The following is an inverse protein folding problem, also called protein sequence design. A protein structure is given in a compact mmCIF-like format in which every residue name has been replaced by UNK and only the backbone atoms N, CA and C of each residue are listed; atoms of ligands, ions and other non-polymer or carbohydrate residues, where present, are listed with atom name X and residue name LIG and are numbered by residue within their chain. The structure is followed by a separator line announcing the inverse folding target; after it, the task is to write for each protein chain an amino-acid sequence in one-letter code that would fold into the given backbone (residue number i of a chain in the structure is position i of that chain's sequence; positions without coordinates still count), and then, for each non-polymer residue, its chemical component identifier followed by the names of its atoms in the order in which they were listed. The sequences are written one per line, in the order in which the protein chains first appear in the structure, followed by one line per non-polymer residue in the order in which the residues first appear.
data_IF_847147229259
#
_entry.id   IF_847147229259
#
_cell.length_a   1.000
_cell.length_b   1.000
_cell.length_c   1.000
_cell.angle_alpha   90.00
_cell.angle_beta   90.00
_cell.angle_gamma   90.00
#
_symmetry.space_group_name_H-M   'P 1'
#
loop_
_entity.id
_entity.type
_entity.pdbx_description
1 polymer ?
#
# COMPACT_ATOMS: atom_id res chain seq x y z
N UNK A 1 -18.16 84.27 34.04
CA UNK A 1 -16.75 83.51 32.85
C UNK A 1 -16.58 82.51 33.95
N UNK A 2 -17.02 81.20 33.66
CA UNK A 2 -16.12 80.03 33.95
C UNK A 2 -15.01 79.44 33.17
N UNK A 3 -14.10 79.25 33.78
CA UNK A 3 -12.83 78.74 32.91
C UNK A 3 -13.03 77.25 32.98
N UNK A 4 -13.37 76.38 32.18
CA UNK A 4 -13.11 74.87 31.79
C UNK A 4 -12.05 74.84 31.94
N UNK A 5 -10.94 74.08 32.62
CA UNK A 5 -10.53 73.23 32.57
C UNK A 5 -9.96 71.97 32.05
N UNK A 6 -9.65 71.59 30.99
CA UNK A 6 -9.45 70.65 30.05
C UNK A 6 -8.07 69.98 30.54
N UNK A 7 -7.49 68.63 31.14
CA UNK A 7 -6.67 68.05 31.22
C UNK A 7 -6.56 67.04 30.31
N UNK A 8 -5.49 67.24 29.36
CA UNK A 8 -5.51 66.56 28.60
C UNK A 8 -4.42 65.18 28.89
N UNK A 9 -4.85 64.02 28.97
CA UNK A 9 -4.21 62.65 29.81
C UNK A 9 -3.44 62.14 28.41
N UNK A 10 -2.25 62.74 28.61
CA UNK A 10 -1.32 62.12 27.35
C UNK A 10 -1.14 60.57 27.75
N UNK A 11 -2.07 59.68 26.90
CA UNK A 11 -1.83 58.02 26.68
C UNK A 11 -0.67 58.04 25.74
N UNK A 12 0.45 57.77 26.74
CA UNK A 12 1.63 56.91 26.39
C UNK A 12 1.12 55.22 25.38
N UNK A 13 1.02 55.75 24.17
CA UNK A 13 0.82 54.01 23.59
C UNK A 13 2.13 53.74 23.45
N UNK A 14 2.38 52.34 24.34
CA UNK A 14 3.53 51.68 24.67
C UNK A 14 3.64 50.74 23.79
N UNK A 15 4.01 51.12 22.06
CA UNK A 15 3.97 49.73 21.35
C UNK A 15 5.11 48.94 21.60
N UNK A 16 4.44 47.92 22.23
CA UNK A 16 5.33 46.61 22.60
C UNK A 16 5.31 45.78 21.36
N UNK A 17 7.17 46.09 20.94
CA UNK A 17 7.77 45.21 19.46
C UNK A 17 7.59 44.33 19.46
N UNK A 18 6.35 43.40 18.88
CA UNK A 18 6.55 41.90 19.00
C UNK A 18 7.80 41.70 18.55
N UNK A 19 8.79 41.21 18.88
CA UNK A 19 9.88 40.73 18.34
C UNK A 19 9.56 39.60 17.53
N UNK A 20 10.51 40.03 16.34
CA UNK A 20 10.10 38.54 15.20
C UNK A 20 10.37 37.27 16.17
N UNK A 21 8.95 36.70 15.74
CA UNK A 21 9.48 35.22 16.19
C UNK A 21 10.61 35.04 15.60
N UNK A 22 11.39 33.97 16.01
CA UNK A 22 13.02 33.56 15.86
C UNK A 22 13.04 32.50 14.18
N UNK A 23 13.01 33.11 12.93
CA UNK A 23 13.08 32.41 11.90
C UNK A 23 13.29 31.02 12.08
N UNK A 24 12.80 29.89 12.28
CA UNK A 24 13.15 28.48 12.26
C UNK A 24 14.63 28.16 11.23
N UNK A 25 15.46 28.24 11.70
CA UNK A 25 16.61 28.01 10.67
C UNK A 25 16.08 26.40 9.67
N UNK A 26 15.92 27.36 8.27
CA UNK A 26 15.30 26.18 7.31
C UNK A 26 16.96 25.43 7.33
N UNK A 27 16.66 24.27 8.05
CA UNK A 27 18.02 23.43 7.93
C UNK A 27 18.65 22.97 6.27
N UNK A 28 19.84 22.44 6.42
CA UNK A 28 20.36 22.92 5.18
C UNK A 28 19.80 21.79 3.81
N UNK A 29 19.47 22.57 2.62
CA UNK A 29 18.86 21.99 1.61
C UNK A 29 19.24 20.82 1.04
N UNK A 30 18.50 19.48 1.24
CA UNK A 30 19.06 18.39 0.38
C UNK A 30 18.80 17.98 -0.72
N UNK A 31 18.84 17.08 -1.57
CA UNK A 31 18.70 16.94 -2.92
C UNK A 31 17.32 15.94 -2.77
N UNK A 32 16.95 14.90 -1.65
CA UNK A 32 15.50 14.24 -1.76
C UNK A 32 14.51 15.57 -1.21
N UNK A 33 15.05 16.71 -0.68
CA UNK A 33 13.88 18.04 -0.19
C UNK A 33 12.98 18.35 -1.77
N UNK A 34 13.63 18.04 -2.98
CA UNK A 34 12.68 18.79 -4.23
C UNK A 34 11.63 17.50 -4.10
N UNK A 35 11.83 15.98 -3.67
CA UNK A 35 10.71 15.09 -3.64
C UNK A 35 10.07 14.86 -2.58
N UNK A 36 10.45 14.96 -1.78
CA UNK A 36 9.95 15.26 -0.08
C UNK A 36 10.94 15.74 1.05
N UNK A 37 10.09 15.83 2.06
CA UNK A 37 11.11 16.84 3.18
C UNK A 37 11.70 16.14 4.24
N UNK A 38 11.04 14.47 3.92
CA UNK A 38 11.97 13.26 4.50
C UNK A 38 12.14 12.50 3.68
N UNK A 39 13.84 11.92 4.22
CA UNK A 39 14.65 11.18 3.28
C UNK A 39 14.20 9.47 3.12
N UNK A 40 14.06 9.11 2.19
CA UNK A 40 13.03 7.75 1.94
C UNK A 40 11.87 7.63 1.77
N UNK A 41 11.16 8.78 1.81
CA UNK A 41 9.66 8.70 1.78
C UNK A 41 9.80 8.70 -0.02
N UNK A 42 8.73 8.21 -0.69
CA UNK A 42 8.89 8.27 -1.42
C UNK A 42 7.53 9.73 -2.12
N UNK A 43 8.90 10.51 -3.40
CA UNK A 43 7.89 11.77 -3.97
C UNK A 43 6.27 11.37 -3.85
N UNK A 44 5.89 12.95 -3.84
CA UNK A 44 4.23 13.01 -3.23
C UNK A 44 3.69 11.88 -2.45
N UNK A 45 4.30 11.57 -1.75
CA UNK A 45 3.45 10.48 -0.30
C UNK A 45 3.65 11.12 0.41
N UNK A 46 2.59 10.66 1.39
CA UNK A 46 1.76 11.38 2.75
C UNK A 46 2.51 10.20 3.48
N UNK A 47 4.20 10.90 4.25
CA UNK A 47 5.48 9.56 5.00
C UNK A 47 6.13 10.75 5.97
N UNK A 48 5.83 9.74 7.26
CA UNK A 48 6.28 10.42 8.27
C UNK A 48 8.34 10.28 8.38
N UNK A 49 8.61 10.65 8.94
CA UNK A 49 9.95 10.62 8.93
C UNK A 49 10.49 9.61 9.74
N UNK A 50 9.90 8.39 10.59
CA UNK A 50 10.38 7.26 11.04
C UNK A 50 9.83 6.30 10.09
N UNK A 51 8.86 6.54 9.08
CA UNK A 51 8.78 5.55 7.78
C UNK A 51 9.40 5.63 7.08
N UNK A 52 10.10 6.85 6.52
CA UNK A 52 10.99 7.13 5.53
C UNK A 52 12.35 6.57 5.69
N UNK A 53 12.76 6.63 7.21
CA UNK A 53 13.91 5.88 7.68
C UNK A 53 13.52 4.53 7.83
N UNK A 54 12.25 3.52 8.19
CA UNK A 54 12.13 2.21 7.80
C UNK A 54 12.05 1.90 6.62
N UNK A 55 11.54 2.67 5.52
CA UNK A 55 11.80 2.62 3.59
C UNK A 55 13.23 2.17 3.75
N UNK A 56 13.99 3.61 3.80
CA UNK A 56 15.55 3.64 3.71
C UNK A 56 16.12 2.20 4.03
N UNK A 57 15.69 2.03 5.31
CA UNK A 57 16.41 0.77 5.63
C UNK A 57 16.30 -0.46 5.14
N UNK A 58 15.14 -0.24 4.78
CA UNK A 58 14.20 -1.91 3.78
C UNK A 58 15.47 -1.45 2.51
N UNK A 59 15.51 -1.00 1.54
CA UNK A 59 16.13 -0.81 -0.03
C UNK A 59 17.70 -0.93 0.48
N UNK A 60 18.05 -0.58 1.97
CA UNK A 60 19.71 -1.09 1.68
C UNK A 60 19.79 -2.07 1.98
N UNK A 61 18.65 -3.15 2.32
CA UNK A 61 18.44 -4.62 2.57
C UNK A 61 18.41 -5.18 1.28
N UNK A 62 17.35 -4.53 0.23
CA UNK A 62 17.47 -5.36 -1.30
C UNK A 62 18.59 -5.39 -1.72
N UNK A 63 19.38 -4.46 -1.36
CA UNK A 63 20.88 -4.45 -2.12
C UNK A 63 21.78 -5.23 -1.58
N UNK A 64 22.05 -5.85 -0.98
CA UNK A 64 22.87 -7.00 -0.09
C UNK A 64 22.91 -8.58 -0.94
N UNK A 65 24.39 -8.94 -0.65
CA UNK A 65 24.57 -10.18 -1.03
C UNK A 65 23.40 -11.15 -0.73
N UNK A 66 22.49 -12.02 -1.48
CA UNK A 66 21.62 -13.02 -0.86
C UNK A 66 20.34 -12.22 -0.20
N UNK A 67 19.65 -11.09 -1.33
CA UNK A 67 18.87 -10.16 -0.32
C UNK A 67 17.71 -10.93 0.29
N UNK A 68 17.45 -12.26 -0.14
CA UNK A 68 16.23 -13.20 0.50
C UNK A 68 16.22 -13.15 1.88
N UNK A 69 17.69 -13.81 2.18
CA UNK A 69 17.84 -13.94 3.50
C UNK A 69 17.50 -12.77 4.68
N UNK A 70 18.63 -11.98 4.50
CA UNK A 70 18.80 -10.22 4.79
C UNK A 70 17.17 -9.44 4.77
N UNK A 71 16.37 -9.96 3.84
CA UNK A 71 14.30 -9.27 3.67
C UNK A 71 14.09 -10.54 4.82
N UNK A 72 14.13 -11.53 4.65
CA UNK A 72 13.25 -12.06 5.73
C UNK A 72 13.69 -12.13 7.42
N UNK A 73 15.30 -11.84 7.57
CA UNK A 73 15.89 -11.55 8.54
C UNK A 73 14.94 -10.19 9.30
N UNK A 74 14.60 -8.79 8.57
CA UNK A 74 14.27 -7.71 8.02
C UNK A 74 12.91 -7.76 8.37
N UNK A 75 12.05 -8.66 7.82
CA UNK A 75 10.95 -9.15 8.03
C UNK A 75 10.22 -9.18 9.20
N UNK A 76 11.21 -10.27 10.27
CA UNK A 76 11.10 -11.08 11.00
C UNK A 76 10.49 -9.94 12.33
N UNK A 77 11.74 -8.80 12.02
CA UNK A 77 12.20 -7.73 13.04
C UNK A 77 10.90 -6.39 12.74
N UNK A 78 10.79 -6.38 11.35
CA UNK A 78 10.15 -5.41 11.42
C UNK A 78 8.91 -5.09 10.30
N UNK A 79 8.50 -6.52 9.77
CA UNK A 79 7.55 -6.32 8.56
C UNK A 79 7.96 -5.88 7.63
N UNK A 80 7.98 -6.30 6.52
CA UNK A 80 8.17 -5.94 4.87
C UNK A 80 6.93 -5.10 4.60
N UNK A 81 7.15 -3.81 3.47
CA UNK A 81 6.38 -3.05 2.61
C UNK A 81 5.03 -4.10 2.18
N UNK A 82 4.00 -4.50 2.74
CA UNK A 82 2.87 -4.67 2.40
C UNK A 82 1.76 -3.65 1.27
N UNK A 83 2.53 -3.85 -0.01
CA UNK A 83 1.11 -2.63 -0.72
C UNK A 83 0.00 -3.13 -1.14
N UNK A 84 -1.13 -2.12 -0.46
CA UNK A 84 -2.66 -2.25 -0.04
C UNK A 84 -3.23 -1.22 -0.84
N UNK A 85 -4.87 -1.65 -0.71
CA UNK A 85 -5.68 -0.49 -1.07
C UNK A 85 -6.01 0.37 0.09
N UNK A 86 -6.17 1.80 0.43
CA UNK A 86 -6.80 2.46 1.73
C UNK A 86 -7.23 3.72 1.10
N UNK A 87 -8.44 3.76 2.32
CA UNK A 87 -9.60 4.66 2.12
C UNK A 87 -8.93 6.15 3.49
N UNK A 88 -10.17 6.98 2.85
CA UNK A 88 -9.80 8.22 3.36
C UNK A 88 -9.71 8.34 5.14
N UNK A 89 -10.33 7.18 5.47
CA UNK A 89 -10.27 7.24 7.36
C UNK A 89 -8.86 6.89 7.90
N UNK A 90 -7.71 6.35 7.14
CA UNK A 90 -6.26 5.77 7.21
C UNK A 90 -4.95 6.95 6.90
N UNK A 91 -5.39 8.26 6.16
CA UNK A 91 -4.91 8.88 5.45
C UNK A 91 -3.58 9.80 6.32
N UNK A 92 -4.39 9.82 7.55
CA UNK A 92 -3.44 10.39 8.61
C UNK A 92 -2.85 8.98 9.32
N UNK A 93 -2.68 8.10 9.43
CA UNK A 93 -1.97 6.82 10.68
C UNK A 93 -0.37 7.54 9.41
N UNK A 94 0.13 7.27 11.21
CA UNK A 94 1.55 7.51 10.79
C UNK A 94 2.32 6.30 10.59
N UNK A 95 1.72 5.02 10.17
CA UNK A 95 2.71 4.20 10.55
C UNK A 95 2.26 3.34 8.57
N UNK A 96 1.86 4.27 7.91
CA UNK A 96 1.45 4.34 6.70
C UNK A 96 2.40 5.02 5.69
N UNK A 97 2.97 4.37 5.04
CA UNK A 97 3.24 5.54 3.68
C UNK A 97 2.06 5.47 2.33
N UNK A 98 1.75 6.66 2.63
CA UNK A 98 0.44 7.00 1.62
C UNK A 98 0.53 7.63 0.69
N UNK A 99 0.04 7.08 -0.98
CA UNK A 99 -0.04 8.34 -1.96
C UNK A 99 -1.30 8.06 -2.87
N UNK A 100 -1.60 8.82 -3.67
CA UNK A 100 -2.62 9.14 -4.55
C UNK A 100 -2.38 8.07 -5.50
N UNK A 101 -3.54 6.99 -5.57
CA UNK A 101 -3.61 6.01 -6.77
C UNK A 101 -3.50 6.85 -8.31
N UNK A 102 -3.02 6.69 -9.26
CA UNK A 102 -2.72 7.15 -10.52
C UNK A 102 -4.25 7.07 -11.17
N UNK A 103 -5.28 6.04 -10.91
CA UNK A 103 -6.31 5.81 -11.84
C UNK A 103 -7.42 6.43 -11.28
N UNK A 104 -8.34 6.99 -13.03
CA UNK A 104 -9.16 8.23 -12.64
C UNK A 104 -10.55 7.37 -11.89
N UNK A 105 -10.91 5.95 -11.92
CA UNK A 105 -11.43 5.60 -11.09
C UNK A 105 -11.52 5.23 -9.59
N UNK A 106 -10.13 5.57 -9.20
CA UNK A 106 -9.51 5.67 -7.62
C UNK A 106 -9.44 6.86 -7.19
N UNK A 107 -9.08 8.06 -8.44
CA UNK A 107 -8.67 9.29 -7.70
C UNK A 107 -9.55 9.72 -8.28
N UNK A 108 -10.85 10.01 -8.47
CA UNK A 108 -11.96 10.91 -9.44
C UNK A 108 -11.53 12.47 -9.45
N UNK A 109 -10.97 12.97 -10.59
CA UNK A 109 -10.52 14.48 -10.28
C UNK A 109 -11.86 15.41 -10.58
N UNK A 110 -12.05 16.49 -9.64
CA UNK A 110 -13.87 17.46 -9.96
C UNK A 110 -13.34 17.65 -11.42
N UNK A 111 -14.77 17.63 -12.23
CA UNK A 111 -14.84 18.20 -13.27
C UNK A 111 -14.99 19.54 -13.19
N UNK A 112 -14.48 20.17 -14.31
CA UNK A 112 -14.89 21.72 -14.47
C UNK A 112 -16.39 21.72 -14.48
N UNK A 113 -17.47 20.99 -14.68
CA UNK A 113 -18.48 21.17 -14.75
C UNK A 113 -19.42 20.58 -13.72
N UNK A 114 -18.83 20.14 -12.60
CA UNK A 114 -19.79 19.66 -11.13
C UNK A 114 -19.92 18.16 -11.14
N UNK A 115 -19.89 17.60 -12.71
CA UNK A 115 -20.92 16.59 -12.76
C UNK A 115 -20.01 14.89 -12.27
N UNK A 116 -18.56 14.70 -11.88
CA UNK A 116 -18.05 13.51 -11.60
C UNK A 116 -18.13 13.24 -9.84
N UNK A 117 -19.33 12.22 -9.87
CA UNK A 117 -19.22 11.92 -8.29
C UNK A 117 -17.90 11.35 -8.23
N UNK A 118 -17.44 12.21 -6.63
CA UNK A 118 -16.67 12.36 -6.25
C UNK A 118 -16.50 11.08 -4.80
N UNK A 119 -17.40 10.55 -4.48
CA UNK A 119 -17.81 9.68 -3.62
C UNK A 119 -17.13 8.92 -2.39
N UNK A 120 -16.20 8.51 -3.16
CA UNK A 120 -14.84 7.58 -2.72
C UNK A 120 -13.55 7.45 -3.17
N UNK A 121 -12.31 8.26 -2.67
CA UNK A 121 -10.51 8.33 -3.15
C UNK A 121 -10.38 6.74 -2.52
N UNK A 122 -9.70 6.49 -3.15
CA UNK A 122 -8.83 4.91 -3.40
C UNK A 122 -7.36 5.84 -3.52
N UNK A 123 -6.67 5.02 -2.23
CA UNK A 123 -5.56 5.27 -2.27
C UNK A 123 -4.58 4.37 -2.18
N UNK A 124 -2.96 4.47 -2.48
CA UNK A 124 -2.01 3.33 -2.52
C UNK A 124 -1.40 3.67 -1.05
N UNK A 125 -1.05 2.33 -0.39
CA UNK A 125 -0.15 2.66 0.78
C UNK A 125 0.48 1.00 0.62
N UNK A 126 1.92 1.57 1.68
CA UNK A 126 2.78 0.79 2.00
C UNK A 126 2.72 0.69 3.71
N UNK A 127 2.26 -1.25 3.70
CA UNK A 127 1.91 -1.19 5.46
C UNK A 127 2.84 -2.45 6.24
N UNK A 128 3.47 -1.96 6.80
CA UNK A 128 4.95 -2.65 7.52
C UNK A 128 4.43 -3.42 8.55
N UNK A 129 4.38 -5.02 8.00
CA UNK A 129 3.41 -6.30 8.61
C UNK A 129 4.30 -7.52 8.22
N UNK A 130 4.30 -7.97 9.29
CA UNK A 130 5.20 -9.86 9.33
C UNK A 130 3.91 -10.20 8.66
N UNK A 131 2.83 -10.49 7.65
CA UNK A 131 1.98 -10.91 7.48
C UNK A 131 0.58 -10.39 6.90
N UNK A 132 -0.10 -10.48 6.37
CA UNK A 132 -1.28 -9.87 5.88
C UNK A 132 -2.32 -9.34 7.24
N UNK A 133 -2.60 -11.01 8.03
CA UNK A 133 -3.22 -11.26 9.33
C UNK A 133 -3.34 -10.29 10.52
N UNK A 134 -1.98 -9.47 10.38
CA UNK A 134 -1.25 -8.51 11.28
C UNK A 134 -2.09 -7.10 11.03
N UNK A 135 -2.08 -6.89 8.94
CA UNK A 135 -2.94 -5.37 8.46
C UNK A 135 -4.26 -5.64 8.79
N UNK A 136 -4.96 -6.52 8.50
CA UNK A 136 -6.17 -7.16 9.17
C UNK A 136 -7.12 -7.00 10.38
N UNK A 137 -5.88 -7.23 11.60
CA UNK A 137 -5.81 -6.67 13.03
C UNK A 137 -5.76 -5.24 13.35
N UNK A 138 -4.94 -4.76 12.21
CA UNK A 138 -5.01 -3.49 12.43
C UNK A 138 -5.65 -2.36 12.04
N UNK A 139 -6.44 -2.32 11.04
CA UNK A 139 -7.20 -2.13 10.20
C UNK A 139 -8.41 -2.68 9.92
N UNK A 140 -9.34 -2.03 9.46
CA UNK A 140 -10.98 -3.05 9.21
C UNK A 140 -10.77 -2.77 7.76
N UNK A 141 -11.13 -4.08 6.72
CA UNK A 141 -10.96 -4.44 5.82
C UNK A 141 -12.63 -3.97 4.98
N UNK A 142 -12.80 -3.55 4.26
CA UNK A 142 -13.92 -2.46 3.21
C UNK A 142 -13.79 -0.74 3.42
N UNK A 143 -13.49 -0.21 5.20
CA UNK A 143 -13.62 0.65 5.51
C UNK A 143 -12.30 1.42 5.47
N UNK A 144 -11.66 0.92 5.87
CA UNK A 144 -9.94 1.60 6.15
C UNK A 144 -9.10 0.77 5.21
N UNK A 145 -8.81 -0.17 5.05
CA UNK A 145 -7.85 -1.19 4.28
C UNK A 145 -8.95 -2.36 3.08
N UNK A 146 -8.08 -2.24 1.58
CA UNK A 146 -8.96 -3.54 0.79
C UNK A 146 -7.72 -4.17 0.50
N UNK A 147 -8.09 -5.16 0.86
CA UNK A 147 -6.72 -6.30 0.23
C UNK A 147 -6.96 -7.12 -1.00
N UNK A 148 -6.26 -6.99 -1.77
CA UNK A 148 -6.06 -7.90 -3.22
C UNK A 148 -6.14 -9.29 -2.56
N UNK A 149 -7.20 -10.36 -3.40
CA UNK A 149 -7.61 -11.60 -3.27
C UNK A 149 -7.19 -12.71 -4.10
N UNK A 150 -7.05 -13.69 -4.07
CA UNK A 150 -6.80 -14.77 -5.05
C UNK A 150 -7.52 -15.95 -4.51
N UNK A 151 -8.10 -16.12 -5.58
CA UNK A 151 -8.94 -17.78 -5.51
C UNK A 151 -8.53 -18.77 -6.35
N UNK A 152 -8.30 -19.68 -6.04
CA UNK A 152 -8.03 -21.39 -6.26
C UNK A 152 -9.06 -22.11 -5.97
N UNK A 153 -9.07 -22.99 -7.28
CA UNK A 153 -10.19 -24.01 -7.20
C UNK A 153 -9.83 -25.23 -7.30
N UNK A 154 -10.37 -26.00 -5.96
CA UNK A 154 -9.54 -27.39 -6.03
C UNK A 154 -10.26 -28.48 -6.50
N UNK A 155 -9.69 -29.37 -6.83
CA UNK A 155 -10.36 -30.44 -7.33
C UNK A 155 -11.63 -31.03 -6.92
N UNK A 156 -12.05 -30.82 -5.75
CA UNK A 156 -13.75 -30.91 -5.09
C UNK A 156 -14.32 -29.97 -5.06
N UNK A 157 -14.66 -28.98 -6.19
CA UNK A 157 -14.93 -27.53 -6.59
C UNK A 157 -14.99 -26.66 -5.21
N UNK A 158 -14.24 -27.07 -4.29
CA UNK A 158 -14.18 -25.70 -3.03
C UNK A 158 -13.16 -24.86 -3.51
N UNK A 159 -13.39 -23.63 -3.15
CA UNK A 159 -12.49 -22.31 -3.55
C UNK A 159 -11.64 -22.13 -1.98
N UNK A 160 -10.21 -21.86 -2.43
CA UNK A 160 -9.45 -21.55 -1.72
C UNK A 160 -9.39 -20.14 -1.63
N UNK A 161 -8.91 -19.18 -0.62
CA UNK A 161 -8.62 -18.29 -0.72
C UNK A 161 -7.86 -17.89 -0.37
N UNK A 162 -6.76 -17.07 -0.67
CA UNK A 162 -5.30 -16.16 -0.35
C UNK A 162 -5.57 -14.64 -0.09
N UNK A 163 -4.97 -13.89 0.48
CA UNK A 163 -5.01 -12.88 0.68
C UNK A 163 -3.24 -12.56 0.10
N UNK A 164 -3.27 -11.38 -1.29
CA UNK A 164 -2.01 -11.60 -1.79
C UNK A 164 -1.59 -9.92 -1.90
N UNK A 165 -0.36 -9.28 -2.37
CA UNK A 165 -0.28 -8.20 -2.85
C UNK A 165 -0.90 -7.54 -3.43
N UNK A 166 -1.06 -6.11 -3.72
CA UNK A 166 -1.79 -5.24 -4.72
C UNK A 166 -0.91 -5.54 -6.20
N UNK A 167 -1.37 -5.46 -6.93
CA UNK A 167 0.15 -5.53 -8.59
C UNK A 167 0.27 -6.45 -8.81
N UNK A 168 -0.10 -7.72 -7.53
CA UNK A 168 1.25 -8.97 -8.04
C UNK A 168 0.50 -10.12 -8.58
N UNK A 169 0.95 -11.17 -9.51
CA UNK A 169 0.62 -12.32 -9.87
C UNK A 169 1.40 -13.39 -9.33
N UNK A 170 0.66 -14.51 -8.64
CA UNK A 170 1.48 -15.45 -8.04
C UNK A 170 2.41 -16.14 -9.56
N UNK A 171 3.25 -17.04 -9.48
CA UNK A 171 3.65 -17.82 -10.58
C UNK A 171 3.83 -19.36 -10.62
N UNK A 172 3.39 -19.58 -9.20
CA UNK A 172 2.89 -21.35 -8.96
C UNK A 172 2.41 -21.39 -7.85
N UNK A 173 2.14 -22.45 -7.73
CA UNK A 173 1.25 -23.12 -6.21
C UNK A 173 2.03 -24.63 -6.02
N UNK A 174 2.67 -24.48 -4.41
CA UNK A 174 3.62 -25.37 -3.47
C UNK A 174 3.15 -25.52 -2.68
N UNK A 175 2.89 -26.82 -1.81
CA UNK A 175 2.61 -26.95 -0.47
C UNK A 175 1.32 -26.16 -0.05
N UNK A 176 0.05 -25.52 -1.26
CA UNK A 176 -0.73 -24.86 -0.86
C UNK A 176 -0.21 -23.52 -0.56
N UNK A 177 0.67 -22.97 -1.00
CA UNK A 177 1.06 -21.87 -0.95
C UNK A 177 1.37 -20.86 -1.96
N UNK A 178 1.10 -19.70 -2.41
CA UNK A 178 1.06 -18.92 -3.43
C UNK A 178 2.75 -18.79 -3.62
N UNK A 179 3.43 -18.82 -4.42
CA UNK A 179 4.57 -18.64 -4.72
C UNK A 179 4.66 -16.85 -5.79
N UNK A 180 5.71 -16.00 -5.44
CA UNK A 180 5.56 -14.44 -6.27
C UNK A 180 6.84 -14.36 -6.56
N UNK A 181 7.42 -13.43 -7.57
CA UNK A 181 8.82 -12.67 -7.53
C UNK A 181 8.30 -11.43 -7.62
N UNK A 182 8.88 -10.51 -6.55
CA UNK A 182 8.03 -9.02 -6.18
C UNK A 182 9.29 -8.61 -6.73
N UNK A 183 9.22 -7.00 -7.91
CA UNK A 183 10.26 -6.34 -7.61
C UNK A 183 9.79 -5.02 -6.96
N UNK A 184 10.81 -4.76 -6.74
CA UNK A 184 10.89 -2.96 -5.65
C UNK A 184 12.44 -2.24 -5.97
N UNK A 185 12.12 -1.32 -6.79
CA UNK A 185 13.74 -0.30 -6.65
C UNK A 185 14.30 -1.06 -7.89
N UNK A 186 14.48 -2.24 -9.02
CA UNK A 186 15.18 -2.83 -9.46
C UNK A 186 15.59 -4.34 -9.09
N UNK A 187 15.19 -4.44 -7.51
CA UNK A 187 15.34 -5.50 -6.81
C UNK A 187 14.67 -6.37 -7.12
N UNK A 188 15.07 -8.01 -6.90
CA UNK A 188 14.02 -9.15 -7.20
C UNK A 188 14.47 -10.06 -5.76
N UNK A 189 12.78 -10.39 -5.81
CA UNK A 189 12.73 -11.79 -4.52
C UNK A 189 11.74 -12.77 -4.59
N UNK A 190 11.95 -14.24 -4.00
CA UNK A 190 10.81 -14.19 -3.82
C UNK A 190 10.02 -14.61 -2.56
N UNK A 191 8.83 -14.30 -2.98
CA UNK A 191 7.68 -14.37 -1.61
C UNK A 191 7.05 -15.63 -1.83
N UNK A 192 6.46 -16.07 -0.73
CA UNK A 192 5.45 -17.03 -0.58
C UNK A 192 4.22 -16.77 0.23
N UNK A 193 3.15 -16.94 -0.12
CA UNK A 193 2.19 -16.87 1.05
C UNK A 193 0.85 -17.84 0.88
N UNK A 194 0.74 -18.40 2.09
CA UNK A 194 -0.09 -19.34 2.40
C UNK A 194 -1.68 -18.83 2.71
N UNK A 195 -2.24 -19.44 2.78
CA UNK A 195 -3.80 -19.34 2.39
C UNK A 195 -4.21 -18.38 3.88
N UNK A 196 -3.63 -18.39 5.10
CA UNK A 196 -3.88 -18.04 6.26
C UNK A 196 -3.27 -16.18 5.96
N UNK A 197 -2.83 -16.11 5.24
CA UNK A 197 -2.14 -14.96 4.79
C UNK A 197 -0.57 -14.68 5.55
N UNK A 198 0.26 -15.88 6.24
CA UNK A 198 1.29 -15.85 6.77
C UNK A 198 1.88 -16.26 5.45
N UNK A 199 3.48 -15.16 5.53
CA UNK A 199 4.29 -15.08 4.38
C UNK A 199 5.61 -14.95 4.95
N UNK A 200 6.56 -15.33 3.93
CA UNK A 200 7.90 -15.57 3.84
C UNK A 200 8.97 -14.72 3.07
N UNK A 201 9.60 -14.51 2.90
CA UNK A 201 10.93 -14.02 2.21
C UNK A 201 12.15 -15.49 1.58
N UNK A 202 11.79 -15.00 0.24
CA UNK A 202 12.46 -16.66 -0.52
C UNK A 202 13.28 -16.49 -1.59
N UNK A 203 14.34 -17.32 -2.31
CA UNK A 203 14.91 -17.04 -3.35
C UNK A 203 13.98 -16.84 -4.53
N UNK A 204 14.03 -16.15 -5.28
CA UNK A 204 13.18 -16.22 -6.69
C UNK A 204 13.07 -17.62 -7.29
N UNK A 205 12.21 -17.91 -8.10
CA UNK A 205 11.60 -18.93 -8.82
C UNK A 205 11.34 -18.58 -10.04
N UNK A 206 12.06 -19.23 -11.16
CA UNK A 206 12.04 -19.25 -12.35
C UNK A 206 10.97 -20.65 -12.10
N UNK A 207 9.63 -20.97 -13.04
CA UNK A 207 8.84 -21.95 -12.84
C UNK A 207 9.30 -22.46 -14.21
N UNK A 208 9.18 -23.84 -14.36
CA UNK A 208 9.14 -24.44 -16.00
C UNK A 208 8.12 -24.12 -16.72
N UNK A 209 7.05 -24.11 -16.03
CA UNK A 209 5.52 -23.93 -16.88
C UNK A 209 4.67 -22.64 -16.09
N UNK A 210 4.67 -21.41 -16.43
CA UNK A 210 4.45 -20.32 -16.45
C UNK A 210 3.09 -20.38 -16.54
N UNK A 211 2.11 -19.58 -15.58
CA UNK A 211 0.35 -19.52 -15.38
C UNK A 211 -0.05 -18.92 -17.21
N UNK A 212 -0.88 -19.32 -17.72
CA UNK A 212 -1.66 -19.17 -18.94
C UNK A 212 -3.20 -18.90 -18.65
N UNK A 213 -3.45 -17.41 -19.30
CA UNK A 213 -5.06 -16.93 -19.16
C UNK A 213 -5.70 -18.18 -19.72
N UNK A 214 -6.91 -18.27 -18.92
CA UNK A 214 -8.25 -19.48 -19.40
C UNK A 214 -9.78 -18.74 -19.06
N UNK A 215 -10.48 -19.62 -19.08
CA UNK A 215 -11.72 -19.13 -18.99
C UNK A 215 -12.38 -19.29 -17.79
N UNK A 216 -12.95 -18.27 -17.10
CA UNK A 216 -13.01 -18.70 -15.36
C UNK A 216 -14.48 -19.44 -15.52
N UNK A 217 -14.33 -20.77 -14.51
CA UNK A 217 -14.83 -21.71 -14.04
C UNK A 217 -16.35 -20.19 -13.01
N UNK A 218 -17.32 -20.89 -13.14
CA UNK A 218 -18.42 -20.35 -12.17
C UNK A 218 -17.92 -19.97 -11.10
N UNK A 219 -17.53 -21.19 -10.29
CA UNK A 219 -17.27 -21.15 -8.85
C UNK A 219 -16.63 -20.36 -8.73
N UNK A 220 -15.65 -19.85 -9.63
CA UNK A 220 -14.51 -18.49 -8.94
C UNK A 220 -15.01 -17.64 -8.89
N UNK A 221 -15.64 -17.22 -10.38
CA UNK A 221 -16.53 -16.35 -10.84
C UNK A 221 -17.51 -15.82 -9.01
N UNK A 222 -18.46 -16.64 -8.74
CA UNK A 222 -19.16 -16.63 -7.62
C UNK A 222 -18.48 -16.07 -6.45
N UNK A 223 -17.40 -17.04 -6.20
CA UNK A 223 -16.69 -16.68 -5.05
C UNK A 223 -15.51 -15.35 -5.18
N UNK A 224 -15.53 -14.72 -6.36
CA UNK A 224 -14.69 -13.22 -6.53
C UNK A 224 -15.95 -12.52 -6.30
N UNK A 225 -16.91 -12.51 -6.93
CA UNK A 225 -18.41 -11.55 -6.42
C UNK A 225 -18.48 -11.35 -5.21
N UNK A 226 -18.45 -12.32 -4.41
CA UNK A 226 -18.97 -12.20 -2.89
C UNK A 226 -17.65 -12.06 -2.20
N UNK A 227 -16.38 -11.74 -2.73
CA UNK A 227 -15.34 -11.48 -1.95
C UNK A 227 -15.43 -10.12 -2.25
N UNK A 228 -15.48 -9.55 -2.77
CA UNK A 228 -15.72 -7.87 -3.28
C UNK A 228 -16.39 -7.32 -2.01
N UNK A 229 -15.18 -6.19 -1.60
CA UNK A 229 -15.72 -5.40 -0.17
C UNK A 229 -15.98 -3.87 -0.85
N UNK A 230 -15.31 -3.31 -2.08
CA UNK A 230 -15.58 -2.43 -2.33
C UNK A 230 -15.59 -2.51 -4.52
N UNK A 231 -16.70 -2.30 -4.71
CA UNK A 231 -17.24 -2.67 -6.37
C UNK A 231 -16.30 -1.38 -7.42
N UNK A 232 -15.67 -0.92 -6.83
CA UNK A 232 -15.15 0.52 -7.45
C UNK A 232 -13.60 -0.32 -7.60
N UNK A 233 -13.25 -0.90 -6.28
CA UNK A 233 -11.87 -1.51 -6.65
C UNK A 233 -11.37 -2.09 -7.71
N UNK A 234 -12.22 -2.77 -8.38
CA UNK A 234 -11.63 -4.08 -9.66
C UNK A 234 -12.29 -3.50 -10.87
N UNK A 235 -12.05 -3.44 -11.96
CA UNK A 235 -12.11 -3.56 -13.10
C UNK A 235 -12.54 -4.45 -13.67
N UNK A 236 -12.52 -5.30 -13.43
CA UNK A 236 -12.89 -7.16 -13.51
C UNK A 236 -11.92 -7.74 -12.88
N UNK A 237 -12.02 -9.07 -13.00
CA UNK A 237 -11.17 -10.60 -12.88
C UNK A 237 -10.82 -11.74 -13.88
N UNK A 238 -9.94 -11.86 -13.83
CA UNK A 238 -9.37 -12.91 -15.31
C UNK A 238 -8.95 -14.27 -14.37
N UNK A 239 -9.22 -15.19 -15.02
CA UNK A 239 -8.51 -16.49 -14.25
C UNK A 239 -6.75 -17.29 -15.02
N UNK A 240 -6.55 -17.83 -14.84
CA UNK A 240 -4.96 -18.30 -14.87
C UNK A 240 -5.33 -19.98 -14.58
N UNK A 241 -4.68 -20.84 -15.44
CA UNK A 241 -4.04 -22.05 -15.14
C UNK A 241 -2.89 -21.77 -14.48
N UNK A 242 -2.54 -22.08 -13.05
CA UNK A 242 -1.72 -22.45 -12.23
C UNK A 242 -0.51 -23.28 -12.04
N UNK A 243 0.34 -23.30 -12.37
CA UNK A 243 1.04 -24.80 -11.70
C UNK A 243 0.91 -25.31 -10.67
N UNK A 244 0.98 -26.68 -10.09
CA UNK A 244 0.89 -26.84 -8.38
C UNK A 244 2.52 -27.63 -9.07
N UNK A 245 3.38 -27.49 -7.92
CA UNK A 245 4.43 -27.86 -7.83
C UNK A 245 3.89 -29.23 -7.30
N UNK A 246 3.57 -29.27 -6.15
CA UNK A 246 3.37 -30.46 -5.44
C UNK A 246 2.69 -31.84 -5.87
N UNK A 247 1.53 -31.17 -6.56
CA UNK A 247 0.55 -32.16 -7.12
C UNK A 247 1.00 -32.42 -8.68
N UNK A 248 1.71 -31.87 -9.44
CA UNK A 248 2.40 -31.78 -10.49
C UNK A 248 1.01 -31.45 -11.58
N UNK A 249 0.02 -30.60 -11.30
CA UNK A 249 -1.30 -30.51 -11.86
C UNK A 249 -1.24 -29.07 -12.23
N UNK A 250 -1.96 -28.39 -13.35
CA UNK A 250 -2.48 -26.95 -13.30
C UNK A 250 -3.54 -27.11 -12.28
N UNK A 251 -3.65 -26.51 -11.56
CA UNK A 251 -5.14 -25.54 -11.04
C UNK A 251 -5.47 -23.82 -11.49
N UNK A 252 -6.59 -24.52 -11.48
CA UNK A 252 -7.20 -22.11 -11.51
C UNK A 252 -7.16 -21.64 -10.71
N UNK A 253 -6.72 -20.41 -11.09
CA UNK A 253 -6.78 -19.01 -9.89
C UNK A 253 -7.26 -18.20 -10.33
N UNK A 254 -8.46 -17.48 -9.95
CA UNK A 254 -9.21 -15.51 -10.39
C UNK A 254 -8.31 -15.06 -9.79
N UNK A 255 -8.05 -14.04 -9.98
CA UNK A 255 -7.26 -12.40 -9.57
C UNK A 255 -8.24 -11.15 -9.91
N UNK A 256 -8.47 -10.28 -9.10
CA UNK A 256 -8.76 -9.27 -9.69
C UNK A 256 -7.73 -7.95 -10.14
N UNK A 257 -8.61 -7.77 -10.86
CA UNK A 257 -7.67 -6.40 -11.81
C UNK A 257 -8.20 -5.34 -11.31
N UNK A 258 -7.29 -4.86 -10.91
CA UNK A 258 -8.02 -3.47 -10.52
C UNK A 258 -6.34 -2.59 -11.48
N UNK A 259 -6.75 -1.28 -11.24
CA UNK A 259 -5.76 -0.42 -12.21
C UNK A 259 -4.57 -0.40 -11.26
N UNK A 260 -3.34 -0.11 -12.37
CA UNK A 260 -1.88 -0.11 -11.59
C UNK A 260 -1.19 0.89 -11.82
#
# INVERSE_FOLDING_TARGET
MITLLVIFSSLQVWAQDKGFEPIEEVGQFKAHMLDHPYEGCPTNSLCVKEMGNLRKSWLATLSKKNPYKSIEKFRKKNGIPLKVWTRDKVIKEPTLIIWDSFCPKHNPKPSTEGLVNTEEKIYIAEAWYKNFGAVLKQFKEGTEVLVNRAYVLNKDKSVTTYIIPRAEAPLFISDKKLYFTIEEEGHYFGLWISPNGKLRADQTYLPKKFPSEIKCPEELAKAFSAGIKNQNLYQGFFCKAIWDQSSKNFKTIALGWSCN
#
